data_IF_726164546461
#
_entry.id   IF_726164546461
#
_cell.length_a   1.000
_cell.length_b   1.000
_cell.length_c   1.000
_cell.angle_alpha   90.00
_cell.angle_beta   90.00
_cell.angle_gamma   90.00
#
_symmetry.space_group_name_H-M   'P 1'
#
loop_
_entity.id
_entity.type
_entity.pdbx_description
1 polymer ?
#
# COMPACT_ATOMS: atom_id res chain seq x y z
N UNK A 1 -14.82 -17.44 -1.41
CA UNK A 1 -15.72 -17.20 -3.24
C UNK A 1 -16.98 -17.07 -3.35
N UNK A 2 -17.58 -18.02 -2.67
CA UNK A 2 -19.51 -18.01 -3.16
C UNK A 2 -19.76 -16.76 -2.44
N UNK A 3 -19.29 -16.08 -1.78
CA UNK A 3 -20.09 -14.89 -1.22
C UNK A 3 -18.92 -13.49 -2.00
N UNK A 4 -18.30 -13.52 -3.05
CA UNK A 4 -17.19 -12.44 -3.41
C UNK A 4 -16.72 -12.09 -2.55
N UNK A 5 -16.80 -12.62 -1.41
CA UNK A 5 -15.59 -11.52 -0.73
C UNK A 5 -13.73 -12.30 -0.83
N UNK A 6 -12.63 -11.47 -0.50
CA UNK A 6 -11.50 -11.26 -0.93
C UNK A 6 -10.75 -10.96 0.61
N UNK A 7 -9.78 -11.97 1.15
CA UNK A 7 -9.02 -12.02 2.11
C UNK A 7 -7.70 -11.44 0.96
N UNK A 8 -7.67 -10.69 1.89
CA UNK A 8 -6.12 -10.15 1.72
C UNK A 8 -4.81 -10.09 2.99
N UNK A 9 -3.92 -10.89 2.20
CA UNK A 9 -2.69 -11.30 2.73
C UNK A 9 -1.72 -9.98 2.74
N UNK A 10 -1.44 -9.03 4.06
CA UNK A 10 -0.46 -8.29 4.54
C UNK A 10 0.96 -8.61 4.99
N UNK A 11 2.23 -8.26 3.77
CA UNK A 11 3.36 -8.27 4.37
C UNK A 11 3.59 -6.97 4.87
N UNK A 12 3.97 -7.00 6.24
CA UNK A 12 4.34 -6.50 7.27
C UNK A 12 5.97 -5.82 8.05
N UNK A 13 6.56 -4.71 8.07
CA UNK A 13 8.22 -4.57 7.67
C UNK A 13 8.22 -5.10 9.48
N UNK A 14 9.54 -5.68 9.12
CA UNK A 14 10.39 -6.51 10.12
C UNK A 14 10.67 -5.11 11.78
N UNK A 15 10.68 -3.88 11.52
CA UNK A 15 10.59 -3.27 12.42
C UNK A 15 9.69 -2.50 13.31
N UNK A 16 8.73 -2.49 12.51
CA UNK A 16 7.45 -2.57 13.29
C UNK A 16 7.00 -3.29 14.09
N UNK A 17 6.86 -4.78 13.37
CA UNK A 17 6.41 -5.81 13.25
C UNK A 17 7.21 -7.07 13.56
N UNK A 18 8.27 -7.01 14.38
CA UNK A 18 9.43 -7.98 14.85
C UNK A 18 8.93 -9.52 15.36
N UNK A 19 9.28 -10.67 14.37
CA UNK A 19 8.58 -11.89 14.69
C UNK A 19 7.50 -12.80 13.50
N UNK A 20 7.09 -11.58 12.96
CA UNK A 20 6.45 -11.95 12.15
C UNK A 20 6.89 -13.02 10.83
N UNK A 21 5.68 -13.75 10.41
CA UNK A 21 6.60 -14.85 9.12
C UNK A 21 6.70 -14.13 7.76
N UNK A 22 5.26 -13.27 7.48
CA UNK A 22 4.96 -12.42 6.68
C UNK A 22 5.35 -11.03 6.42
N UNK A 23 6.41 -10.95 5.66
CA UNK A 23 7.16 -9.61 5.64
C UNK A 23 7.44 -9.02 4.32
N UNK A 24 7.15 -9.92 3.36
CA UNK A 24 8.42 -9.57 1.99
C UNK A 24 7.04 -9.60 0.75
N UNK A 25 6.69 -9.07 -0.46
CA UNK A 25 5.84 -8.68 -1.15
C UNK A 25 5.68 -9.60 -2.14
N UNK A 26 7.23 -10.70 -2.31
CA UNK A 26 7.23 -11.67 -3.37
C UNK A 26 6.92 -13.00 -2.52
N UNK A 27 7.14 -12.75 -1.25
CA UNK A 27 6.09 -14.01 -0.11
C UNK A 27 4.78 -14.04 -0.34
N UNK A 28 4.28 -13.18 -0.34
CA UNK A 28 2.69 -12.73 -0.18
C UNK A 28 2.20 -12.88 -1.42
N UNK A 29 2.98 -13.57 -2.83
CA UNK A 29 2.96 -13.16 -3.94
C UNK A 29 3.23 -14.83 -4.49
N UNK A 30 4.02 -15.51 -4.21
CA UNK A 30 4.08 -16.85 -4.11
C UNK A 30 3.25 -17.73 -3.07
N UNK A 31 2.42 -17.36 -2.14
CA UNK A 31 0.90 -17.80 -1.36
C UNK A 31 0.52 -17.70 -2.37
N UNK A 32 -0.23 -16.24 -2.84
CA UNK A 32 -1.25 -16.16 -3.68
C UNK A 32 -1.67 -17.42 -4.58
N UNK A 33 -0.25 -17.13 -5.31
CA UNK A 33 0.23 -18.15 -6.48
C UNK A 33 -0.46 -19.33 -6.40
N UNK A 34 0.09 -20.09 -5.21
CA UNK A 34 0.01 -21.13 -5.02
C UNK A 34 -1.62 -21.67 -4.55
N UNK A 35 -2.23 -20.62 -3.74
CA UNK A 35 -3.26 -21.12 -3.34
C UNK A 35 -4.53 -21.13 -4.20
N UNK A 36 -4.24 -19.81 -5.82
CA UNK A 36 -4.72 -19.69 -6.65
C UNK A 36 -6.13 -19.90 -7.18
N UNK A 37 -6.62 -18.68 -5.93
CA UNK A 37 -7.74 -18.38 -5.89
C UNK A 37 -8.24 -16.95 -6.01
N UNK A 38 -9.47 -16.03 -6.77
CA UNK A 38 -9.47 -14.83 -6.41
C UNK A 38 -9.98 -14.34 -5.44
N UNK A 39 -10.23 -14.57 -4.14
CA UNK A 39 -10.14 -15.21 -3.01
C UNK A 39 -9.35 -14.85 -2.15
N UNK A 40 -7.99 -14.83 -2.17
CA UNK A 40 -7.05 -15.19 -1.46
C UNK A 40 -6.04 -13.89 -2.68
N UNK A 41 -5.70 -12.82 -2.14
CA UNK A 41 -4.75 -11.91 -3.09
C UNK A 41 -3.73 -11.00 -1.70
N UNK A 42 -3.13 -10.05 -2.06
CA UNK A 42 -2.64 -9.07 -1.56
C UNK A 42 -3.01 -7.54 -1.16
N UNK A 43 -2.58 -7.45 0.28
CA UNK A 43 -2.61 -6.07 0.68
C UNK A 43 -1.19 -5.49 0.16
N UNK A 44 -1.21 -4.44 -0.31
CA UNK A 44 0.23 -4.17 -0.58
C UNK A 44 0.76 -2.79 -0.12
N UNK A 45 0.71 -2.46 1.10
CA UNK A 45 0.91 -1.54 2.42
C UNK A 45 2.39 -0.72 1.73
N UNK A 46 2.09 -0.21 1.11
CA UNK A 46 3.29 1.26 0.37
C UNK A 46 4.44 1.45 1.29
N UNK A 47 3.40 1.58 3.01
CA UNK A 47 4.74 1.87 3.84
C UNK A 47 5.50 1.02 4.50
N UNK A 48 4.90 -0.06 4.78
CA UNK A 48 5.36 -1.43 5.00
C UNK A 48 6.70 -1.87 4.16
N UNK A 49 6.20 -2.07 2.99
CA UNK A 49 6.88 -2.32 1.28
C UNK A 49 8.31 -1.23 1.30
N UNK A 50 7.94 -0.04 1.60
CA UNK A 50 9.14 0.69 1.57
C UNK A 50 10.15 0.55 2.71
N UNK A 51 9.73 0.27 3.86
CA UNK A 51 10.82 -0.07 4.67
C UNK A 51 11.43 -1.00 4.80
N UNK A 52 10.73 -2.11 4.35
CA UNK A 52 11.60 -3.44 4.07
C UNK A 52 12.50 -4.11 2.88
N UNK A 53 11.56 -3.65 1.93
CA UNK A 53 12.08 -4.03 0.50
C UNK A 53 12.69 -2.98 -0.46
N UNK A 54 11.93 -1.60 -0.05
CA UNK A 54 11.87 -0.33 -1.11
C UNK A 54 11.60 -0.57 -2.35
N UNK A 55 12.14 -0.32 -3.40
CA UNK A 55 11.92 -0.54 -4.40
C UNK A 55 10.44 -0.90 -5.40
N UNK A 56 9.76 0.27 -4.75
CA UNK A 56 8.35 0.26 -4.59
C UNK A 56 7.51 -0.49 -6.20
N UNK A 57 7.89 0.62 -6.95
CA UNK A 57 7.01 0.68 -8.84
C UNK A 57 7.71 -1.05 -9.41
N UNK A 58 8.96 -1.32 -8.93
CA UNK A 58 8.95 -2.51 -9.82
C UNK A 58 8.35 -3.82 -8.88
N UNK A 59 8.31 -4.39 -7.34
CA UNK A 59 7.84 -4.82 -6.58
C UNK A 59 6.47 -4.71 -7.01
N UNK A 60 5.27 -3.62 -6.86
CA UNK A 60 3.88 -3.57 -7.35
C UNK A 60 3.81 -4.16 -8.78
N UNK A 61 4.77 -3.84 -9.98
CA UNK A 61 4.74 -4.52 -11.24
C UNK A 61 4.98 -5.84 -10.44
N UNK A 62 5.98 -6.48 -10.13
CA UNK A 62 6.24 -7.86 -10.12
C UNK A 62 4.66 -8.87 -9.39
N UNK A 63 4.08 -8.16 -8.55
CA UNK A 63 2.77 -8.62 -7.22
C UNK A 63 1.08 -8.05 -8.32
N UNK A 64 1.55 -6.94 -9.59
CA UNK A 64 0.44 -6.90 -9.63
C UNK A 64 -1.02 -7.28 -10.17
N UNK A 65 -0.94 -8.93 -10.19
CA UNK A 65 -1.80 -9.45 -10.77
C UNK A 65 -2.47 -10.11 -9.29
N UNK A 66 -1.86 -10.38 -8.72
CA UNK A 66 -2.45 -10.60 -7.38
C UNK A 66 -2.79 -9.73 -5.74
N UNK A 67 -2.31 -8.08 -6.69
CA UNK A 67 -2.93 -7.26 -5.32
C UNK A 67 -3.92 -6.95 -5.44
N UNK A 68 -5.08 -6.50 -5.22
CA UNK A 68 -6.97 -6.31 -4.52
C UNK A 68 -6.82 -5.28 -4.01
N UNK A 69 -5.26 -4.57 -2.90
CA UNK A 69 -6.09 -3.66 -2.08
C UNK A 69 -4.08 -3.00 -1.97
N UNK A 70 -4.10 -1.17 -2.04
CA UNK A 70 -3.34 -0.98 -1.63
C UNK A 70 -3.80 -0.07 -0.12
N UNK A 71 -2.02 0.64 0.75
CA UNK A 71 -2.27 0.80 2.06
C UNK A 71 -1.28 2.35 1.79
N UNK A 72 -1.62 3.27 2.08
CA UNK A 72 -0.99 4.53 2.04
C UNK A 72 -0.79 4.81 3.60
N UNK A 73 1.18 5.25 3.05
CA UNK A 73 0.95 5.87 4.88
C UNK A 73 2.69 6.23 4.74
N UNK A 74 3.34 7.63 4.55
CA UNK A 74 4.37 8.48 4.14
C UNK A 74 5.09 7.31 5.14
N UNK A 75 7.08 7.51 4.60
CA UNK A 75 7.63 7.10 5.30
C UNK A 75 8.82 8.38 5.36
N UNK A 76 9.63 8.86 6.91
CA UNK A 76 9.02 7.93 8.02
C UNK A 76 7.94 8.76 8.38
N UNK A 77 7.69 8.35 9.76
CA UNK A 77 6.25 8.69 10.47
C UNK A 77 5.17 8.15 10.45
N UNK A 78 4.55 7.46 9.07
CA UNK A 78 3.44 6.51 8.59
C UNK A 78 2.50 8.27 8.67
N UNK A 79 2.37 9.26 8.29
CA UNK A 79 1.90 10.13 8.23
C UNK A 79 1.36 10.43 6.33
N UNK A 80 0.14 11.74 5.64
CA UNK A 80 0.15 11.53 4.74
C UNK A 80 0.91 11.47 4.06
N UNK A 81 0.39 11.82 2.34
CA UNK A 81 1.44 11.81 1.69
C UNK A 81 2.32 13.08 1.13
N UNK A 82 3.54 13.20 1.02
CA UNK A 82 4.41 14.29 1.24
C UNK A 82 4.65 14.97 2.46
N UNK A 83 4.50 14.05 3.18
CA UNK A 83 5.60 14.36 4.63
C UNK A 83 6.74 13.28 4.94
N UNK A 84 6.93 12.80 4.50
CA UNK A 84 7.77 11.81 4.15
C UNK A 84 8.78 11.62 2.31
N UNK A 85 9.38 10.79 2.35
CA UNK A 85 10.43 9.91 1.24
C UNK A 85 9.42 9.73 0.10
N UNK A 86 8.39 9.00 0.21
CA UNK A 86 7.93 8.45 -0.68
C UNK A 86 7.21 8.94 -1.98
N UNK A 87 7.76 8.77 -3.12
CA UNK A 87 6.88 9.55 -4.06
C UNK A 87 5.63 9.10 -4.46
N UNK A 88 4.32 9.43 -3.62
CA UNK A 88 3.13 8.91 -3.79
C UNK A 88 2.51 9.53 -5.25
N UNK A 89 3.12 10.68 -5.80
CA UNK A 89 2.36 11.21 -6.85
C UNK A 89 2.69 10.42 -8.38
N UNK A 90 4.04 9.81 -8.06
CA UNK A 90 4.52 8.75 -9.61
C UNK A 90 4.13 7.48 -9.02
N UNK A 91 3.43 7.18 -7.52
CA UNK A 91 2.90 5.70 -7.32
C UNK A 91 1.33 5.85 -7.52
N UNK A 92 0.69 6.75 -7.62
CA UNK A 92 -0.50 6.53 -8.17
C UNK A 92 -0.67 6.84 -9.41
N UNK A 93 0.21 7.62 -10.26
CA UNK A 93 0.23 7.80 -11.58
C UNK A 93 0.58 6.55 -12.25
N UNK A 94 1.28 5.59 -11.61
CA UNK A 94 1.80 4.30 -11.97
C UNK A 94 0.53 3.10 -11.97
N UNK A 95 0.06 3.09 -10.80
CA UNK A 95 -1.32 1.91 -10.45
C UNK A 95 -2.34 2.72 -11.39
N UNK A 96 -2.82 4.15 -11.40
CA UNK A 96 -3.97 4.32 -12.18
C UNK A 96 -3.90 4.10 -13.69
N UNK A 97 -2.58 4.41 -14.57
CA UNK A 97 -2.72 3.85 -15.60
C UNK A 97 -2.33 2.69 -15.67
N UNK A 98 -1.91 1.53 -14.96
CA UNK A 98 -2.54 0.37 -15.16
C UNK A 98 -3.88 -0.24 -14.86
N UNK A 99 -4.70 0.50 -14.66
CA UNK A 99 -5.96 0.36 -14.61
C UNK A 99 -6.39 -0.50 -13.12
N UNK A 100 -6.35 -0.13 -11.96
CA UNK A 100 -6.63 -0.54 -11.32
C UNK A 100 -7.62 0.05 -10.73
N UNK A 101 -8.72 -0.87 -10.61
CA UNK A 101 -10.17 -0.54 -9.75
C UNK A 101 -10.20 -0.97 -8.23
N UNK A 102 -9.09 -1.16 -7.58
CA UNK A 102 -9.23 -1.71 -6.47
C UNK A 102 -9.14 -0.43 -5.56
N UNK A 103 -9.34 -0.48 -4.08
CA UNK A 103 -9.28 0.48 -3.14
C UNK A 103 -7.63 0.99 -2.74
N UNK A 104 -7.44 2.22 -2.81
CA UNK A 104 -6.10 2.75 -2.27
C UNK A 104 -6.71 3.40 -0.63
N UNK A 105 -6.73 2.68 0.39
CA UNK A 105 -6.52 3.24 1.59
C UNK A 105 -5.70 3.83 2.26
N UNK A 106 -6.34 4.72 3.01
CA UNK A 106 -5.39 5.78 3.88
C UNK A 106 -5.17 4.80 5.25
N UNK A 107 -4.31 4.32 5.63
CA UNK A 107 -3.59 4.13 6.76
C UNK A 107 -2.32 4.89 7.44
N UNK A 108 -3.01 5.91 8.06
CA UNK A 108 -1.88 6.45 8.69
C UNK A 108 -2.19 7.46 9.44
N UNK A 109 -1.35 8.35 10.62
CA UNK A 109 -1.92 9.29 11.57
C UNK A 109 -1.71 10.60 10.53
N UNK A 110 -2.21 11.87 11.21
CA UNK A 110 -2.27 13.04 10.60
C UNK A 110 -1.24 13.87 11.47
N UNK A 111 0.08 14.69 9.88
CA UNK A 111 0.53 15.43 10.50
C UNK A 111 0.60 16.75 11.74
N UNK A 112 -0.60 17.27 11.68
CA UNK A 112 -1.57 17.86 12.15
C UNK A 112 -2.20 17.64 13.42
N UNK A 113 -2.75 18.41 14.28
CA UNK A 113 -3.83 18.20 14.97
C UNK A 113 -5.35 18.62 14.17
N UNK A 114 -6.28 17.99 14.58
CA UNK A 114 -7.69 19.02 14.98
C UNK A 114 -8.21 19.41 13.48
N UNK A 115 -8.82 19.69 13.18
CA UNK A 115 -9.32 20.91 11.76
C UNK A 115 -7.78 20.87 10.45
N UNK A 116 -6.75 21.24 11.31
CA UNK A 116 -5.61 21.34 10.45
C UNK A 116 -5.01 20.47 9.95
N UNK A 117 -5.10 19.17 10.30
CA UNK A 117 -4.58 17.81 10.22
C UNK A 117 -5.87 17.39 9.06
N UNK A 118 -6.79 17.55 9.51
CA UNK A 118 -7.64 17.12 8.59
C UNK A 118 -7.82 17.64 7.04
N UNK A 119 -7.64 19.21 6.95
CA UNK A 119 -7.24 20.36 6.13
C UNK A 119 -5.86 19.15 5.59
N UNK A 120 -5.08 19.02 6.09
CA UNK A 120 -3.45 18.82 5.38
C UNK A 120 -3.57 17.21 4.90
N UNK A 121 -4.39 16.62 5.27
CA UNK A 121 -4.54 15.40 4.53
C UNK A 121 -5.00 15.42 3.46
N UNK A 122 -6.38 16.05 3.35
CA UNK A 122 -7.37 16.29 1.47
C UNK A 122 -6.14 17.02 0.80
N UNK A 123 -5.22 18.34 1.18
CA UNK A 123 -4.63 19.06 0.34
C UNK A 123 -3.38 17.49 -0.23
N UNK A 124 -2.60 17.32 1.08
CA UNK A 124 -2.45 16.14 0.63
C UNK A 124 -2.15 15.07 -0.89
N UNK A 125 -3.47 15.04 -0.61
CA UNK A 125 -4.02 13.28 -1.15
C UNK A 125 -4.27 14.31 -2.95
N UNK A 126 -5.10 15.43 -3.01
CA UNK A 126 -5.23 16.20 -3.93
C UNK A 126 -4.36 16.40 -4.27
N UNK A 127 -2.83 17.11 -3.84
CA UNK A 127 -1.62 17.12 -4.90
C UNK A 127 -0.81 15.75 -5.23
N UNK A 128 -1.44 14.77 -4.88
CA UNK A 128 -0.82 13.80 -5.47
C UNK A 128 -1.59 12.76 -6.54
N UNK A 129 -2.55 12.90 -6.57
CA UNK A 129 -3.48 12.92 -7.39
C UNK A 129 -4.07 13.71 -8.52
N UNK A 130 -3.06 14.63 -8.97
CA UNK A 130 -3.20 15.58 -9.41
C UNK A 130 -1.86 15.20 -10.67
N UNK A 131 -2.43 14.19 -11.65
CA UNK A 131 -1.34 13.94 -12.96
C UNK A 131 -2.08 13.72 -14.56
#
# INVERSE_FOLDING_TARGET
>A
EPHGLIMVLEPLNFLNHPGLFLTESPQAYEICKSVDSPSCKILFDIYHQQIQEGNLLPNIKKCWNEIAYFQIGDNPGRKEPSTGEINYKNIFKYIYNRGFEGILGMEHGNSKKGLDGEIAVIEAYKKVDNF
#
